data_IF_979158518417
#
_entry.id   IF_979158518417
#
_cell.length_a   1.000
_cell.length_b   1.000
_cell.length_c   1.000
_cell.angle_alpha   90.00
_cell.angle_beta   90.00
_cell.angle_gamma   90.00
#
_symmetry.space_group_name_H-M   'P 1'
#
loop_
_entity.id
_entity.type
_entity.pdbx_description
1 polymer ?
#
# COMPACT_ATOMS: atom_id res chain seq x y z
N UNK A 1 -14.62 -2.06 5.14
CA UNK A 1 -14.45 -1.02 4.93
C UNK A 1 -14.37 -0.76 3.36
N UNK A 2 -15.43 -0.84 2.82
CA UNK A 2 -14.90 -1.46 1.19
C UNK A 2 -14.11 -0.24 0.29
N UNK A 3 -14.46 1.05 0.39
CA UNK A 3 -13.25 1.68 -0.01
C UNK A 3 -11.99 1.83 0.40
N UNK A 4 -11.80 1.88 1.42
CA UNK A 4 -9.96 1.38 1.41
C UNK A 4 -10.02 -0.54 1.35
N UNK A 5 -10.75 -1.18 1.36
CA UNK A 5 -10.34 -2.64 1.07
C UNK A 5 -10.03 -2.49 -0.58
N UNK A 6 -11.19 -2.10 -1.40
CA UNK A 6 -10.71 -2.09 -3.17
C UNK A 6 -9.70 -1.22 -3.29
N UNK A 7 -9.24 -0.16 -2.75
CA UNK A 7 -7.78 0.84 -3.19
C UNK A 7 -6.68 0.10 -2.67
N UNK A 8 -6.41 -0.56 -1.21
CA UNK A 8 -5.66 -1.67 -1.10
C UNK A 8 -4.94 -2.33 -1.78
N UNK A 9 -5.89 -3.16 -2.38
CA UNK A 9 -6.08 -4.53 -3.49
C UNK A 9 -5.51 -3.56 -4.79
N UNK A 10 -6.25 -2.47 -5.48
CA UNK A 10 -5.58 -2.08 -6.38
C UNK A 10 -4.33 -1.49 -6.24
N UNK A 11 -3.76 -0.37 -5.32
CA UNK A 11 -2.40 -0.64 -4.82
C UNK A 11 -1.41 -1.08 -4.93
N UNK A 12 -2.11 -2.89 -4.40
CA UNK A 12 -0.97 -3.86 -4.43
C UNK A 12 -0.89 -4.34 -5.69
N UNK A 13 -1.61 -4.37 -6.19
CA UNK A 13 -1.97 -5.24 -8.08
C UNK A 13 -1.31 -3.97 -8.73
N UNK A 14 -1.59 -2.44 -8.73
CA UNK A 14 -1.14 -1.48 -9.68
C UNK A 14 -0.22 -0.71 -9.72
N UNK A 15 0.78 -0.63 -8.20
CA UNK A 15 1.20 0.15 -7.51
C UNK A 15 2.77 0.42 -8.54
N UNK A 16 3.00 -0.56 -9.57
CA UNK A 16 3.77 -0.34 -10.25
C UNK A 16 3.85 0.25 -11.49
N UNK A 17 2.54 0.92 -11.29
CA UNK A 17 2.06 1.66 -13.05
C UNK A 17 2.08 2.87 -12.38
N UNK A 18 2.24 3.62 -11.12
CA UNK A 18 1.99 4.76 -10.84
C UNK A 18 3.24 5.90 -11.40
N UNK A 19 4.33 5.29 -11.80
CA UNK A 19 5.26 6.37 -12.14
C UNK A 19 4.72 6.46 -13.34
N UNK A 20 3.82 5.72 -14.59
CA UNK A 20 3.73 5.60 -15.34
C UNK A 20 2.37 6.42 -15.86
N UNK A 21 1.92 6.71 -15.08
CA UNK A 21 0.34 7.10 -15.01
C UNK A 21 0.29 8.72 -15.46
N UNK A 22 0.19 8.26 -17.26
CA UNK A 22 -0.27 9.24 -17.54
C UNK A 22 -1.32 9.50 -18.24
N UNK A 23 -2.69 10.26 -17.38
CA UNK A 23 -4.28 10.49 -18.18
C UNK A 23 -4.04 11.65 -18.46
N UNK A 24 -4.56 11.56 -20.02
CA UNK A 24 -4.91 12.49 -21.13
C UNK A 24 -6.29 13.19 -20.54
N UNK A 25 -6.27 14.47 -20.08
CA UNK A 25 -6.51 15.59 -19.13
C UNK A 25 -6.37 15.76 -17.66
N UNK A 26 -5.66 15.06 -16.92
CA UNK A 26 -5.11 15.72 -15.96
C UNK A 26 -3.42 15.92 -15.75
N UNK A 27 -3.38 16.63 -14.67
CA UNK A 27 -2.04 16.74 -14.25
C UNK A 27 -1.53 16.06 -13.43
N UNK A 28 -0.33 14.97 -14.08
CA UNK A 28 0.63 13.99 -13.70
C UNK A 28 0.55 14.15 -12.22
N UNK A 29 0.29 13.48 -11.31
CA UNK A 29 0.11 13.49 -10.04
C UNK A 29 1.70 13.05 -9.14
N UNK A 30 2.62 13.53 -8.69
CA UNK A 30 4.09 13.15 -8.40
C UNK A 30 3.48 12.22 -7.07
N UNK A 31 3.37 11.17 -7.57
CA UNK A 31 3.47 10.26 -6.09
C UNK A 31 4.68 9.44 -5.65
N UNK A 32 4.90 9.47 -4.41
CA UNK A 32 6.60 8.54 -4.54
C UNK A 32 5.80 6.86 -3.83
N UNK A 33 6.70 6.10 -3.56
CA UNK A 33 7.15 5.18 -2.97
C UNK A 33 6.46 5.04 -1.35
N UNK A 34 7.22 6.02 -0.95
CA UNK A 34 7.46 6.15 0.70
C UNK A 34 6.30 6.78 1.28
N UNK A 35 5.57 7.88 0.15
CA UNK A 35 3.92 8.46 0.46
C UNK A 35 2.99 7.60 0.58
N UNK A 36 3.01 6.32 -0.57
CA UNK A 36 1.84 4.98 -0.49
C UNK A 36 2.32 4.28 0.67
N UNK A 37 3.40 4.25 0.71
CA UNK A 37 3.77 3.08 2.50
C UNK A 37 2.97 3.33 3.34
N UNK A 38 3.31 4.94 3.49
CA UNK A 38 3.24 5.99 4.59
C UNK A 38 1.29 5.48 4.78
N UNK A 39 0.56 5.38 3.75
CA UNK A 39 -0.67 6.02 3.97
C UNK A 39 -0.60 4.14 4.62
N UNK A 40 -0.69 3.15 4.03
CA UNK A 40 -0.43 1.89 4.04
C UNK A 40 -0.73 1.54 5.63
N UNK A 41 0.48 2.16 6.11
CA UNK A 41 0.78 1.90 7.41
C UNK A 41 -0.06 2.61 8.38
N UNK A 42 -0.31 3.86 7.62
CA UNK A 42 -1.46 4.40 8.00
C UNK A 42 -2.62 4.02 8.41
N UNK A 43 -3.23 3.35 7.82
CA UNK A 43 -4.40 2.18 7.48
C UNK A 43 -4.33 1.07 8.65
N UNK A 44 -3.12 0.13 8.62
CA UNK A 44 -2.56 -0.81 9.77
C UNK A 44 -2.89 -0.35 11.30
N UNK A 45 -1.96 0.58 11.47
CA UNK A 45 -2.03 1.69 12.74
C UNK A 45 -3.12 1.95 13.30
N UNK A 46 -4.32 2.34 12.53
CA UNK A 46 -5.77 2.72 12.88
C UNK A 46 -6.55 1.70 13.53
N UNK A 47 -6.51 2.18 14.75
CA UNK A 47 -7.76 1.10 15.56
C UNK A 47 -8.82 0.72 15.04
N UNK A 48 -9.50 1.92 13.95
CA UNK A 48 -10.88 1.81 13.59
C UNK A 48 -10.76 0.88 12.50
N UNK A 49 -9.38 0.93 11.84
CA UNK A 49 -9.68 -0.23 10.60
C UNK A 49 -9.66 -2.00 11.34
N UNK A 50 -10.94 -2.32 10.53
CA UNK A 50 -11.32 -4.00 10.32
C UNK A 50 -10.34 -4.42 10.35
N UNK A 51 -10.39 -5.77 11.07
CA UNK A 51 -8.98 -6.96 10.82
C UNK A 51 -9.24 -7.10 8.91
N UNK A 52 -10.20 -7.69 7.97
CA UNK A 52 -10.19 -7.30 7.32
C UNK A 52 -9.55 -6.70 6.18
N UNK A 53 -10.10 -5.68 6.68
CA UNK A 53 -9.39 -4.31 6.14
C UNK A 53 -8.10 -4.50 6.44
N UNK A 54 -7.27 -4.49 7.66
CA UNK A 54 -5.56 -4.56 7.75
C UNK A 54 -5.07 -5.63 7.17
N UNK A 55 -5.90 -7.07 6.69
CA UNK A 55 -5.30 -7.57 5.85
C UNK A 55 -5.05 -7.51 4.43
N UNK A 56 -5.95 -6.98 4.16
CA UNK A 56 -6.50 -5.90 2.27
C UNK A 56 -4.73 -5.37 2.43
N UNK A 57 -4.65 -4.75 3.49
CA UNK A 57 -3.00 -3.64 3.38
C UNK A 57 -2.26 -4.89 3.33
N UNK A 58 -2.09 -4.83 4.36
CA UNK A 58 -1.09 -6.33 4.74
C UNK A 58 -0.62 -6.95 3.33
N UNK A 59 -1.63 -7.84 2.42
CA UNK A 59 -1.48 -8.40 1.52
C UNK A 59 -0.85 -7.49 0.26
N UNK A 60 -1.38 -6.14 -0.17
CA UNK A 60 -0.71 -5.47 -0.87
C UNK A 60 0.68 -4.94 -0.32
N UNK A 61 1.16 -4.31 0.84
CA UNK A 61 2.52 -4.46 1.24
C UNK A 61 3.28 -5.46 0.74
N UNK A 62 2.50 -6.72 0.89
CA UNK A 62 3.71 -7.53 0.51
C UNK A 62 4.07 -8.11 -1.18
N UNK A 63 2.73 -7.57 -1.78
CA UNK A 63 3.17 -7.29 -3.43
C UNK A 63 3.80 -6.29 -3.86
N UNK A 64 3.95 -5.16 -2.89
CA UNK A 64 4.85 -4.27 -2.99
C UNK A 64 6.27 -4.52 -3.10
N UNK A 65 6.61 -5.16 -1.87
CA UNK A 65 7.52 -5.37 -1.49
C UNK A 65 8.61 -6.35 -2.40
N UNK A 66 7.85 -6.46 -3.41
CA UNK A 66 8.71 -7.13 -4.61
C UNK A 66 9.11 -6.38 -5.92
N UNK A 67 7.89 -5.34 -5.75
CA UNK A 67 8.12 -4.26 -7.10
C UNK A 67 8.77 -3.34 -6.77
N UNK A 68 8.85 -2.89 -5.52
CA UNK A 68 9.34 -1.36 -5.10
C UNK A 68 10.59 -1.70 -4.30
N UNK A 69 11.77 -1.92 -4.92
CA UNK A 69 13.44 -2.16 -5.12
C UNK A 69 13.89 -1.47 -3.27
N UNK A 70 13.92 -0.14 -4.01
CA UNK A 70 14.50 0.90 -3.22
C UNK A 70 13.77 1.09 -1.84
N UNK A 71 12.48 0.48 -1.78
CA UNK A 71 11.75 0.58 -0.21
C UNK A 71 11.28 -0.84 0.79
N UNK A 72 12.08 -1.93 -0.09
CA UNK A 72 11.93 -3.30 0.29
C UNK A 72 12.24 -3.13 1.80
N UNK A 73 13.54 -2.49 2.55
CA UNK A 73 13.88 -2.61 3.93
C UNK A 73 12.92 -2.46 4.82
N UNK A 74 12.05 -1.04 4.42
CA UNK A 74 11.05 -0.25 4.95
C UNK A 74 9.61 -1.33 5.07
N UNK A 75 9.15 -2.28 3.94
CA UNK A 75 8.38 -2.55 3.93
C UNK A 75 8.35 -4.18 4.23
N UNK A 76 9.76 -4.47 4.65
CA UNK A 76 10.16 -6.21 5.42
C UNK A 76 9.67 -5.73 7.24
N UNK A 77 9.96 -4.10 7.77
CA UNK A 77 9.94 -4.16 8.66
C UNK A 77 8.15 -3.73 9.26
N UNK A 78 7.71 -3.27 8.69
CA UNK A 78 6.21 -3.32 8.41
C UNK A 78 5.85 -4.45 8.60
N UNK A 79 5.61 -5.21 7.38
CA UNK A 79 4.78 -6.66 7.11
C UNK A 79 5.48 -7.66 8.74
N UNK A 80 6.61 -7.40 8.94
CA UNK A 80 7.12 -8.27 10.14
C UNK A 80 6.49 -7.81 11.71
N UNK A 81 6.06 -6.41 11.47
CA UNK A 81 5.67 -5.87 12.83
C UNK A 81 4.04 -6.28 12.55
N UNK A 82 3.07 -6.03 11.83
CA UNK A 82 1.71 -6.25 11.99
C UNK A 82 1.51 -7.63 11.12
N UNK A 83 2.19 -8.68 10.39
CA UNK A 83 1.85 -9.91 9.56
C UNK A 83 1.96 -10.90 11.53
N UNK A 84 2.47 -10.75 12.07
CA UNK A 84 2.11 -11.48 13.05
C UNK A 84 0.79 -11.31 14.05
N UNK A 85 0.18 -9.97 13.62
CA UNK A 85 -0.67 -9.51 14.82
C UNK A 85 -1.99 -9.64 14.51
N UNK A 86 -2.26 -9.92 13.22
CA UNK A 86 -3.25 -10.41 12.63
C UNK A 86 -3.75 -12.26 12.41
#
# INVERSE_FOLDING_TARGET
QPLAQVAAWCIGEYGELMDSINVEDEEPLQVTDDEVISLLEKVLANNISSVVTKEYVITSLMKLSSRLSNSTGRLKKIIATYGSST
#
